data_IF_882623313974
#
_entry.id   IF_882623313974
#
_cell.length_a   1.000
_cell.length_b   1.000
_cell.length_c   1.000
_cell.angle_alpha   90.00
_cell.angle_beta   90.00
_cell.angle_gamma   90.00
#
_symmetry.space_group_name_H-M   'P 1'
#
loop_
_entity.id
_entity.type
_entity.pdbx_description
1 polymer ?
#
# COMPACT_ATOMS: atom_id res chain seq x y z
N UNK A 1 7.77 -9.84 22.37
CA UNK A 1 7.46 -8.66 21.73
C UNK A 1 6.85 -8.87 20.79
N UNK A 2 5.53 -7.79 21.24
CA UNK A 2 4.39 -7.46 20.29
C UNK A 2 5.06 -6.12 18.88
N UNK A 3 4.99 -6.96 17.63
CA UNK A 3 5.75 -5.83 16.10
C UNK A 3 4.51 -4.67 16.18
N UNK A 4 4.52 -3.57 15.97
CA UNK A 4 4.16 -2.46 15.91
C UNK A 4 5.02 -2.01 14.31
N UNK A 5 3.94 -1.75 13.34
CA UNK A 5 3.98 -1.33 12.13
C UNK A 5 3.48 0.17 12.09
N UNK A 6 4.59 1.12 11.61
CA UNK A 6 3.87 2.35 11.44
C UNK A 6 3.29 2.81 9.93
N UNK A 7 2.03 3.06 10.01
CA UNK A 7 1.58 3.36 9.25
C UNK A 7 0.88 4.65 8.65
N UNK A 8 1.93 5.43 8.10
CA UNK A 8 1.77 7.13 7.21
C UNK A 8 0.83 7.10 6.23
N UNK A 9 -0.36 8.04 6.80
CA UNK A 9 -1.12 8.33 6.06
C UNK A 9 -1.46 9.88 5.42
N UNK A 10 -1.45 10.31 4.38
CA UNK A 10 -1.40 11.58 4.13
C UNK A 10 -2.88 11.84 3.23
N UNK A 11 -2.94 12.93 3.50
CA UNK A 11 -4.58 13.16 3.29
C UNK A 11 -4.67 13.54 2.02
N UNK A 12 -5.84 13.16 1.09
CA UNK A 12 -5.69 13.12 0.00
C UNK A 12 -5.99 15.24 -0.49
N UNK A 13 -5.13 15.57 -1.93
CA UNK A 13 -4.84 17.13 -1.93
C UNK A 13 -6.39 17.21 -2.82
N UNK A 14 -6.68 18.14 -2.67
CA UNK A 14 -8.18 19.11 -2.77
C UNK A 14 -9.36 18.67 -2.50
N UNK A 15 -10.57 19.21 -2.80
CA UNK A 15 -11.47 19.83 -1.85
C UNK A 15 -12.58 18.55 -2.66
N UNK A 16 -11.84 17.48 -2.54
CA UNK A 16 -13.13 16.29 -3.47
C UNK A 16 -13.26 15.54 -2.10
N UNK A 17 -14.58 15.79 -2.48
CA UNK A 17 -15.77 14.84 -1.22
C UNK A 17 -15.83 13.30 -0.79
N UNK A 18 -15.29 12.85 -2.52
CA UNK A 18 -14.76 11.38 -1.87
C UNK A 18 -14.20 10.85 -1.82
N UNK A 19 -13.13 11.57 -2.25
CA UNK A 19 -11.85 11.18 -1.77
C UNK A 19 -11.25 11.36 0.31
N UNK A 20 -12.36 12.70 0.32
CA UNK A 20 -12.40 12.64 2.11
C UNK A 20 -13.02 11.77 2.36
N UNK A 21 -13.67 11.21 1.77
CA UNK A 21 -15.28 10.29 2.41
C UNK A 21 -14.27 8.95 2.77
N UNK A 22 -13.59 8.34 1.69
CA UNK A 22 -12.61 7.64 1.47
C UNK A 22 -11.38 7.54 2.66
N UNK A 23 -11.39 8.47 2.80
CA UNK A 23 -9.63 8.71 3.96
C UNK A 23 -10.23 8.40 5.41
N UNK A 24 -11.58 9.43 5.84
CA UNK A 24 -12.29 8.92 6.45
C UNK A 24 -12.48 7.87 7.16
N UNK A 25 -13.23 6.67 6.23
CA UNK A 25 -13.58 5.40 6.07
C UNK A 25 -12.25 4.52 6.95
N UNK A 26 -11.04 5.32 6.00
CA UNK A 26 -9.78 4.25 6.13
C UNK A 26 -9.14 4.58 7.68
N UNK A 27 -9.27 5.77 7.96
CA UNK A 27 -8.92 5.93 9.42
C UNK A 27 -9.56 5.43 10.50
N UNK A 28 -11.09 5.46 10.51
CA UNK A 28 -11.96 5.28 10.92
C UNK A 28 -11.22 3.57 11.11
N UNK A 29 -11.12 2.98 10.35
CA UNK A 29 -10.75 1.57 10.69
C UNK A 29 -9.24 1.03 10.94
N UNK A 30 -8.34 1.79 10.31
CA UNK A 30 -7.02 1.57 11.35
C UNK A 30 -7.10 2.03 12.75
N UNK A 31 -7.50 3.48 13.22
CA UNK A 31 -7.68 3.60 14.44
C UNK A 31 -7.85 2.61 15.20
N UNK A 32 -6.49 2.37 16.47
CA UNK A 32 -6.89 1.49 17.45
C UNK A 32 -6.86 -0.14 17.49
N UNK A 33 -6.25 -0.16 16.29
CA UNK A 33 -6.21 -1.79 15.39
C UNK A 33 -4.71 -1.72 16.15
N UNK A 34 -4.83 -3.50 16.59
CA UNK A 34 -3.33 -3.92 17.61
C UNK A 34 -2.35 -3.45 16.36
N UNK A 35 -0.93 -3.37 16.60
CA UNK A 35 -0.20 -3.66 16.14
C UNK A 35 0.29 -2.20 14.93
N UNK A 36 -0.60 -1.25 14.96
CA UNK A 36 -0.72 -0.48 14.02
C UNK A 36 -0.79 0.69 14.64
N UNK A 37 0.48 1.92 14.17
CA UNK A 37 0.77 2.86 14.62
C UNK A 37 0.43 3.59 13.48
N UNK A 38 -0.61 4.61 13.89
CA UNK A 38 -0.58 5.28 12.63
C UNK A 38 -0.54 6.78 13.07
N UNK A 39 0.33 7.50 11.84
CA UNK A 39 0.85 8.87 11.85
C UNK A 39 -0.21 9.40 10.86
N UNK A 40 -1.20 10.75 10.66
CA UNK A 40 -1.78 10.97 9.63
C UNK A 40 -0.93 12.51 9.53
N UNK A 41 -0.59 12.69 8.51
CA UNK A 41 0.15 13.98 7.65
C UNK A 41 -0.92 14.82 6.84
N UNK A 42 -0.84 15.98 6.76
CA UNK A 42 -2.02 16.67 6.10
C UNK A 42 -0.91 16.53 4.51
N UNK A 43 0.21 16.99 4.86
CA UNK A 43 1.17 17.05 3.83
C UNK A 43 2.69 16.59 4.50
N UNK A 44 3.47 16.14 3.07
CA UNK A 44 4.54 16.20 3.49
C UNK A 44 5.75 17.64 3.65
N UNK A 45 6.22 17.68 4.60
CA UNK A 45 6.68 18.88 4.31
C UNK A 45 7.89 19.26 3.86
N UNK A 46 8.15 20.88 3.48
CA UNK A 46 9.67 20.68 2.58
C UNK A 46 10.75 20.95 3.20
N UNK A 47 11.39 20.75 2.45
CA UNK A 47 13.08 20.47 2.93
C UNK A 47 13.74 21.09 3.85
N UNK A 48 13.13 22.96 4.08
CA UNK A 48 13.46 23.76 4.67
C UNK A 48 12.21 24.14 6.02
N UNK A 49 11.17 23.29 5.94
CA UNK A 49 10.37 24.03 7.26
C UNK A 49 10.54 23.22 8.27
N UNK A 50 9.99 23.90 9.16
CA UNK A 50 10.34 23.03 10.69
C UNK A 50 9.09 23.00 11.34
N UNK A 51 7.71 21.96 10.28
CA UNK A 51 6.56 22.04 10.76
C UNK A 51 6.61 20.78 11.80
N UNK A 52 5.35 20.99 12.70
CA UNK A 52 5.02 19.74 13.29
C UNK A 52 4.90 18.11 12.87
N UNK A 53 4.40 18.23 11.24
CA UNK A 53 4.58 17.39 10.27
C UNK A 53 5.96 16.80 10.55
N UNK A 54 6.78 17.17 10.43
CA UNK A 54 8.33 16.90 10.42
C UNK A 54 8.77 16.15 11.16
N UNK A 55 8.46 16.45 12.83
CA UNK A 55 8.68 15.82 13.77
C UNK A 55 8.27 14.46 13.51
N UNK A 56 6.75 14.45 13.64
CA UNK A 56 5.96 13.67 13.45
C UNK A 56 6.52 12.76 12.15
N UNK A 57 7.11 12.72 11.34
CA UNK A 57 7.66 12.02 10.05
C UNK A 57 9.20 11.75 10.87
N UNK A 58 9.77 12.62 11.61
CA UNK A 58 11.12 11.82 12.56
C UNK A 58 10.80 10.70 13.58
N UNK A 59 9.51 10.82 13.70
CA UNK A 59 9.74 9.77 15.10
C UNK A 59 9.19 8.72 14.47
N UNK A 60 9.28 8.30 12.68
CA UNK A 60 8.53 7.25 12.06
C UNK A 60 9.94 6.43 12.16
N UNK A 61 9.88 5.38 12.61
CA UNK A 61 11.44 4.47 12.93
C UNK A 61 11.00 3.33 11.84
N UNK A 62 12.22 3.00 10.82
CA UNK A 62 12.08 1.71 10.66
C UNK A 62 11.39 1.09 9.27
N UNK A 63 10.06 1.05 9.49
CA UNK A 63 9.57 -0.01 8.46
C UNK A 63 7.77 0.93 8.44
N UNK A 64 7.60 1.51 7.21
CA UNK A 64 6.37 2.16 6.97
C UNK A 64 5.67 1.74 5.88
N UNK A 65 4.21 1.60 5.99
CA UNK A 65 3.26 1.16 5.69
C UNK A 65 2.83 2.84 4.78
N UNK A 66 2.69 3.50 3.72
CA UNK A 66 2.26 4.89 3.30
C UNK A 66 1.13 4.44 2.43
N UNK A 67 0.17 5.07 2.69
CA UNK A 67 -1.54 5.28 2.06
C UNK A 67 -1.28 6.65 1.36
N UNK A 68 -1.18 6.54 -0.12
CA UNK A 68 -1.07 8.23 -0.55
C UNK A 68 -2.08 8.13 -1.73
N UNK A 69 -2.70 9.40 -2.33
CA UNK A 69 -3.43 9.81 -3.51
C UNK A 69 -2.35 10.04 -4.70
N UNK A 70 -1.13 10.30 -3.80
CA UNK A 70 0.29 10.68 -5.32
C UNK A 70 0.31 9.24 -5.68
N UNK A 71 1.67 9.77 -6.68
CA UNK A 71 1.96 8.38 -6.87
C UNK A 71 3.18 7.50 -6.10
N UNK A 72 3.54 6.11 -5.93
CA UNK A 72 4.50 5.81 -5.52
C UNK A 72 6.20 6.38 -5.82
N UNK A 73 6.24 6.49 -6.59
CA UNK A 73 7.50 7.72 -6.98
C UNK A 73 7.44 9.07 -6.27
N UNK A 74 6.61 9.81 -6.71
CA UNK A 74 6.33 10.86 -6.34
C UNK A 74 6.69 11.09 -4.89
N UNK A 75 5.91 10.24 -3.81
CA UNK A 75 5.39 10.04 -2.57
C UNK A 75 7.19 9.56 -2.08
N UNK A 76 7.69 8.87 -2.39
CA UNK A 76 9.10 8.39 -2.07
C UNK A 76 9.99 9.53 -2.33
N UNK A 77 9.61 10.50 -3.80
CA UNK A 77 10.92 11.42 -3.67
C UNK A 77 10.57 13.06 -2.76
N UNK A 78 8.95 12.97 -2.33
CA UNK A 78 9.03 13.91 -1.19
C UNK A 78 8.91 13.47 -0.02
N UNK A 79 9.26 11.86 0.20
CA UNK A 79 9.95 11.42 1.73
C UNK A 79 11.32 11.82 1.55
N UNK A 80 11.72 11.96 0.62
CA UNK A 80 13.34 12.16 0.45
C UNK A 80 13.89 13.21 0.47
N UNK A 81 12.95 14.25 0.17
CA UNK A 81 12.90 15.57 0.15
C UNK A 81 12.59 16.66 1.27
N UNK A 82 11.37 15.09 2.17
CA UNK A 82 11.61 15.92 3.48
C UNK A 82 12.12 15.00 4.18
N UNK A 83 13.48 15.14 3.73
CA UNK A 83 14.62 14.08 4.61
C UNK A 83 14.19 12.72 4.89
N UNK A 84 13.57 11.94 4.87
CA UNK A 84 13.19 10.55 4.83
C UNK A 84 13.83 9.65 3.83
N UNK A 85 14.44 9.52 3.80
CA UNK A 85 15.21 8.29 2.96
C UNK A 85 14.75 7.12 3.01
N UNK A 86 13.66 6.62 2.09
CA UNK A 86 13.47 5.39 2.26
C UNK A 86 13.22 4.43 0.70
N UNK A 87 13.16 2.91 1.07
CA UNK A 87 13.28 2.02 -0.83
C UNK A 87 12.11 1.57 -0.54
N UNK A 88 10.87 1.64 -1.56
CA UNK A 88 9.99 0.55 -1.91
C UNK A 88 10.28 -0.03 -1.89
N UNK A 89 9.35 -1.24 -0.80
CA UNK A 89 9.40 -2.77 -0.98
C UNK A 89 8.01 -3.36 -1.41
N UNK A 90 8.27 -4.49 -2.35
CA UNK A 90 7.09 -5.28 -2.91
C UNK A 90 5.77 -6.07 -1.76
N UNK A 91 4.87 -5.88 -2.00
CA UNK A 91 3.82 -6.53 -1.29
C UNK A 91 2.88 -6.93 -2.06
N UNK A 92 1.73 -7.60 -1.81
CA UNK A 92 0.99 -8.71 -2.03
C UNK A 92 -0.41 -7.51 -2.77
N UNK A 93 -0.24 -6.31 -2.71
CA UNK A 93 -1.31 -5.29 -2.81
C UNK A 93 -0.99 -4.46 -3.66
N UNK A 94 1.00 -4.35 -4.18
CA UNK A 94 1.14 -3.68 -4.36
C UNK A 94 2.08 -4.05 -6.04
N UNK A 95 1.31 -3.44 -6.97
CA UNK A 95 1.08 -4.22 -8.49
C UNK A 95 2.31 -3.79 -9.59
N UNK A 96 2.70 -3.00 -8.72
CA UNK A 96 3.88 -1.84 -10.03
C UNK A 96 5.23 -2.22 -9.14
N UNK A 97 5.23 -2.84 -8.00
CA UNK A 97 6.54 -3.15 -7.52
C UNK A 97 7.57 -3.74 -7.76
N UNK A 98 7.22 -4.68 -9.10
CA UNK A 98 8.20 -5.28 -9.63
C UNK A 98 9.46 -4.47 -11.02
N UNK A 99 8.76 -3.39 -10.45
CA UNK A 99 9.53 -2.70 -11.62
C UNK A 99 10.70 -1.33 -11.02
N UNK A 100 10.80 -1.67 -9.89
CA UNK A 100 11.47 -0.94 -8.91
C UNK A 100 12.50 -1.76 -8.20
N UNK A 101 13.62 -2.86 -9.37
CA UNK A 101 14.44 -3.18 -9.02
C UNK A 101 15.68 -1.82 -9.82
N UNK A 102 15.87 -1.46 -8.31
CA UNK A 102 17.22 -0.11 -9.21
C UNK A 102 17.57 0.01 -8.04
N UNK A 103 17.45 1.00 -6.72
CA UNK A 103 17.81 1.69 -5.68
C UNK A 103 18.55 1.00 -4.43
N UNK A 104 19.78 0.93 -4.39
CA UNK A 104 20.97 0.04 -3.43
C UNK A 104 20.21 0.73 -2.18
N UNK A 105 20.05 -0.20 -1.04
CA UNK A 105 19.56 -0.38 0.15
C UNK A 105 20.92 0.55 0.79
N UNK A 106 20.82 1.48 0.96
CA UNK A 106 22.39 1.83 1.98
C UNK A 106 21.70 2.03 2.97
N UNK A 107 22.86 1.70 4.18
CA UNK A 107 22.74 1.53 5.29
C UNK A 107 22.17 3.02 5.97
N UNK A 108 21.20 3.14 6.85
CA UNK A 108 20.28 3.68 7.00
C UNK A 108 19.04 3.79 6.37
N UNK A 109 18.78 3.46 5.24
CA UNK A 109 17.88 3.57 4.29
C UNK A 109 16.68 2.76 4.88
N UNK A 110 14.97 3.32 5.31
CA UNK A 110 13.81 2.72 5.78
C UNK A 110 13.39 1.96 4.76
N UNK A 111 12.54 0.74 4.83
CA UNK A 111 11.44 0.38 3.84
C UNK A 111 10.46 0.85 4.49
N UNK A 112 9.56 1.33 2.82
CA UNK A 112 8.32 1.80 2.59
C UNK A 112 7.31 0.80 1.83
N UNK A 113 6.72 0.42 2.06
CA UNK A 113 5.29 -0.63 1.61
C UNK A 113 4.11 0.50 0.95
N UNK A 114 3.75 0.99 -0.01
CA UNK A 114 3.07 1.47 -0.63
C UNK A 114 1.86 1.01 -1.11
N UNK A 115 0.91 1.85 -0.51
CA UNK A 115 -0.51 1.55 -0.96
C UNK A 115 -1.22 2.80 -1.96
N UNK A 116 -1.64 2.79 -3.08
CA UNK A 116 -2.37 3.56 -4.06
C UNK A 116 -3.79 3.45 -3.63
N UNK A 117 -4.25 4.40 -2.70
CA UNK A 117 -5.41 4.90 -2.50
C UNK A 117 -6.46 5.57 -3.46
N UNK A 118 -6.24 5.79 -5.14
CA UNK A 118 -6.44 6.39 -6.05
C UNK A 118 -7.67 4.83 -6.56
N UNK A 119 -7.22 3.69 -6.69
CA UNK A 119 -7.92 2.58 -6.99
C UNK A 119 -9.30 2.32 -6.00
N UNK A 120 -10.21 2.05 -7.15
CA UNK A 120 -11.57 1.31 -6.48
C UNK A 120 -11.30 0.64 -5.88
N UNK A 121 -11.77 0.75 -4.42
CA UNK A 121 -12.00 -0.45 -3.35
C UNK A 121 -10.79 -0.88 -2.59
N UNK A 122 -9.76 -0.13 -2.69
CA UNK A 122 -8.71 0.09 -1.90
C UNK A 122 -8.89 0.16 -0.58
N UNK A 123 -9.70 0.93 0.27
CA UNK A 123 -10.16 1.23 1.38
C UNK A 123 -10.43 -0.43 1.96
N UNK A 124 -11.16 -1.07 1.40
CA UNK A 124 -11.79 -2.63 1.83
C UNK A 124 -10.69 -3.79 1.93
N UNK A 125 -9.85 -3.32 0.37
CA UNK A 125 -8.50 -4.60 0.23
C UNK A 125 -7.49 -4.35 1.10
N UNK A 126 -7.20 -3.24 1.60
CA UNK A 126 -5.80 -2.42 2.12
C UNK A 126 -5.93 -2.91 3.60
N UNK A 127 -6.55 -3.24 4.37
CA UNK A 127 -7.17 -3.75 5.67
C UNK A 127 -6.03 -5.01 5.64
N UNK A 128 -7.13 -6.09 5.09
CA UNK A 128 -6.52 -7.49 4.94
C UNK A 128 -4.86 -7.33 4.46
N UNK A 129 -4.19 -6.55 3.37
CA UNK A 129 -2.96 -7.08 3.27
C UNK A 129 -2.28 -5.92 4.11
N UNK A 130 -2.59 -4.88 5.43
CA UNK A 130 -1.87 -4.73 5.84
C UNK A 130 -1.56 -5.40 7.24
N UNK A 131 -2.70 -6.13 7.60
CA UNK A 131 -2.41 -6.95 8.32
C UNK A 131 -2.31 -8.42 7.74
N UNK A 132 -1.60 -8.89 6.39
CA UNK A 132 -0.88 -9.78 6.28
C UNK A 132 0.37 -9.25 6.32
N UNK A 133 0.81 -7.69 5.66
CA UNK A 133 2.26 -7.30 6.10
C UNK A 133 2.44 -7.74 7.25
N UNK A 134 1.67 -7.49 7.91
CA UNK A 134 2.44 -6.95 9.93
C UNK A 134 2.30 -8.55 10.35
N UNK A 135 1.74 -9.59 9.78
CA UNK A 135 2.27 -11.32 9.71
C UNK A 135 3.36 -11.72 9.78
N UNK A 136 3.67 -11.06 8.25
CA UNK A 136 5.15 -11.22 7.40
C UNK A 136 5.91 -10.71 8.07
N UNK A 137 6.07 -9.13 8.72
CA UNK A 137 7.06 -8.77 9.30
C UNK A 137 7.25 -9.30 10.86
N UNK A 138 6.34 -9.91 11.63
CA UNK A 138 6.50 -10.84 12.86
C UNK A 138 6.93 -12.04 12.62
N UNK A 139 8.63 -11.85 13.24
CA UNK A 139 9.64 -12.61 13.25
C UNK A 139 8.92 -14.02 14.14
N UNK A 140 9.10 -15.53 13.48
CA UNK A 140 8.52 -15.76 14.82
C UNK A 140 9.65 -16.60 15.27
N UNK A 141 10.00 -16.35 16.61
CA UNK A 141 11.21 -16.50 17.54
C UNK A 141 10.57 -17.87 18.12
N UNK A 142 11.40 -19.05 17.58
CA UNK A 142 11.35 -20.03 18.02
C UNK A 142 12.66 -20.30 18.86
N UNK A 143 12.09 -20.48 20.27
CA UNK A 143 13.31 -20.56 21.45
C UNK A 143 13.79 -22.08 21.22
N UNK A 144 15.53 -22.22 20.68
CA UNK A 144 16.19 -23.39 20.96
C UNK A 144 16.51 -23.73 21.74
N UNK A 145 15.88 -23.60 23.11
CA UNK A 145 16.05 -24.53 24.38
C UNK A 145 16.66 -25.73 24.27
N UNK A 146 17.29 -26.37 25.13
CA UNK A 146 17.48 -27.92 24.91
C UNK A 146 16.39 -28.59 25.80
N UNK A 147 15.90 -29.59 24.74
CA UNK A 147 14.63 -30.74 25.14
C UNK A 147 14.77 -31.21 26.40
N UNK A 148 15.10 -30.35 27.56
CA UNK A 148 14.99 -30.97 29.04
C UNK A 148 13.44 -31.29 29.33
N UNK A 149 14.01 -32.88 29.01
CA UNK A 149 12.88 -34.11 30.37
C UNK A 149 11.02 -34.03 29.52
N UNK A 150 11.57 -35.06 28.69
CA UNK A 150 9.69 -36.06 28.86
C UNK A 150 9.41 -36.31 30.27
N UNK A 151 7.88 -35.88 30.11
CA UNK A 151 7.30 -36.35 31.48
C UNK A 151 7.14 -38.01 31.30
N UNK A 152 7.94 -38.38 32.18
CA UNK A 152 8.21 -39.77 32.75
C UNK A 152 6.76 -40.17 32.64
N UNK A 153 6.79 -40.81 32.18
CA UNK A 153 5.66 -42.21 32.29
C UNK A 153 6.11 -42.99 33.61
N UNK A 154 5.08 -42.55 34.38
CA UNK A 154 4.91 -43.61 35.62
C UNK A 154 3.74 -44.61 35.64
N UNK A 155 3.96 -45.93 34.85
CA UNK A 155 3.25 -46.61 35.62
C UNK A 155 4.47 -48.05 35.60
N UNK A 156 3.43 -49.24 36.13
CA UNK A 156 2.51 -49.82 36.51
C UNK A 156 1.78 -50.26 37.40
N UNK A 157 0.67 -50.30 37.77
CA UNK A 157 -0.09 -51.05 38.32
C UNK A 157 -1.06 -51.97 37.89
N UNK A 158 -0.72 -52.90 36.88
CA UNK A 158 -1.72 -54.39 37.09
C UNK A 158 -3.29 -54.19 37.04
N UNK A 159 -4.18 -54.37 35.92
CA UNK A 159 -4.99 -54.93 35.80
C UNK A 159 -5.65 -55.07 34.15
N UNK A 160 -4.96 -56.12 33.78
CA UNK A 160 -5.58 -56.87 32.65
C UNK A 160 -6.79 -57.59 32.94
N UNK A 161 -7.90 -58.21 31.62
CA UNK A 161 -8.12 -57.50 30.34
C UNK A 161 -9.45 -56.83 30.14
N UNK A 162 -9.88 -56.57 29.09
CA UNK A 162 -10.35 -56.99 27.97
C UNK A 162 -10.88 -56.15 26.44
N UNK A 163 -10.05 -56.98 25.78
CA UNK A 163 -9.90 -57.02 24.41
C UNK A 163 -10.73 -55.51 23.38
N UNK A 164 -9.76 -55.65 22.45
CA UNK A 164 -9.98 -54.78 21.47
C UNK A 164 -8.94 -54.05 20.55
N UNK A 165 -8.28 -54.87 19.00
CA UNK A 165 -7.93 -54.52 18.57
C UNK A 165 -7.72 -53.15 18.23
N UNK A 166 -6.20 -52.64 17.64
CA UNK A 166 -5.77 -52.39 16.08
C UNK A 166 -4.59 -51.14 16.50
N UNK A 167 -3.13 -51.45 16.36
CA UNK A 167 -2.49 -50.58 15.60
C UNK A 167 -2.03 -51.15 14.62
N UNK A 168 -0.77 -50.70 13.63
CA UNK A 168 -0.42 -49.13 13.43
C UNK A 168 -0.18 -48.34 12.09
N UNK A 169 0.27 -47.35 12.23
CA UNK A 169 1.11 -46.89 10.81
C UNK A 169 0.66 -45.31 10.25
N UNK A 170 1.06 -44.31 10.70
CA UNK A 170 1.64 -42.98 9.85
C UNK A 170 2.64 -43.10 9.34
N UNK A 171 2.80 -42.90 7.86
CA UNK A 171 3.71 -42.75 7.12
C UNK A 171 3.62 -41.66 6.82
N UNK A 172 5.06 -41.04 6.78
CA UNK A 172 5.41 -39.64 6.36
C UNK A 172 6.31 -39.76 5.43
N UNK A 173 5.60 -39.29 3.99
CA UNK A 173 6.17 -38.68 2.65
C UNK A 173 7.01 -37.93 2.33
N UNK A 174 7.87 -38.11 2.47
CA UNK A 174 8.79 -36.80 1.74
C UNK A 174 8.68 -36.94 0.43
N UNK A 175 8.87 -35.70 -0.26
CA UNK A 175 8.88 -35.19 -1.60
C UNK A 175 9.99 -34.68 -1.76
N UNK A 176 11.07 -35.15 -2.87
CA UNK A 176 12.22 -34.35 -2.97
C UNK A 176 12.67 -33.53 -4.15
N UNK A 177 13.11 -32.36 -3.84
CA UNK A 177 13.43 -31.42 -4.58
C UNK A 177 13.72 -31.55 -6.22
N UNK A 178 13.09 -30.63 -7.20
CA UNK A 178 12.93 -30.25 -8.64
C UNK A 178 14.31 -29.99 -9.26
N UNK A 179 15.10 -30.67 -9.77
CA UNK A 179 16.22 -30.38 -10.28
C UNK A 179 16.45 -29.81 -11.71
N UNK A 180 16.94 -28.72 -12.24
CA UNK A 180 16.94 -28.26 -13.54
C UNK A 180 17.77 -28.41 -14.98
N UNK A 181 17.76 -29.41 -15.63
CA UNK A 181 18.57 -29.05 -16.69
C UNK A 181 17.77 -30.55 -17.64
N UNK A 182 17.06 -30.48 -18.75
CA UNK A 182 17.09 -30.67 -20.10
C UNK A 182 16.68 -29.48 -21.30
N UNK A 183 18.01 -29.45 -21.76
CA UNK A 183 18.09 -28.67 -23.55
C UNK A 183 17.47 -29.99 -24.20
N UNK A 184 16.73 -29.58 -25.20
CA UNK A 184 16.93 -29.78 -26.68
C UNK A 184 16.26 -28.76 -27.59
N UNK A 185 16.77 -28.64 -28.33
CA UNK A 185 16.63 -27.75 -29.51
C UNK A 185 15.50 -28.10 -30.34
N UNK A 186 14.09 -27.38 -30.82
CA UNK A 186 14.38 -27.65 -32.45
C UNK A 186 13.84 -26.38 -33.02
N UNK A 187 14.29 -26.21 -34.39
CA UNK A 187 14.38 -24.64 -35.37
C UNK A 187 12.99 -24.46 -35.19
N UNK A 188 12.38 -23.65 -35.48
CA UNK A 188 11.75 -22.63 -37.16
C UNK A 188 12.27 -21.18 -37.22
N UNK A 189 13.09 -21.29 -37.94
CA UNK A 189 13.53 -19.93 -38.70
C UNK A 189 12.31 -19.45 -39.62
N UNK A 190 12.10 -18.62 -39.96
CA UNK A 190 11.68 -17.90 -41.60
C UNK A 190 11.71 -16.46 -41.07
N UNK A 191 12.97 -15.96 -41.48
CA UNK A 191 13.21 -14.62 -41.63
C UNK A 191 12.16 -13.95 -42.62
N UNK A 192 12.23 -12.65 -43.40
CA UNK A 192 11.42 -11.31 -42.61
C UNK A 192 11.05 -10.73 -44.31
N UNK A 193 10.15 -9.98 -44.15
CA UNK A 193 9.34 -8.80 -45.27
C UNK A 193 8.95 -7.82 -44.32
N UNK A 194 9.51 -6.45 -44.88
CA UNK A 194 9.07 -5.46 -44.75
C UNK A 194 8.24 -4.91 -45.84
N UNK A 195 7.06 -4.00 -45.94
CA UNK A 195 6.78 -3.60 -46.34
C UNK A 195 5.00 -2.92 -46.16
N UNK A 196 4.48 -2.07 -46.61
CA UNK A 196 4.73 0.20 -46.23
C UNK A 196 4.31 0.94 -46.08
N UNK A 197 4.44 2.29 -45.97
CA UNK A 197 3.84 3.01 -45.36
C UNK A 197 2.52 3.71 -46.26
N UNK A 198 1.22 3.95 -45.78
CA UNK A 198 0.13 4.43 -46.35
C UNK A 198 -0.62 5.59 -45.65
N UNK A 199 0.31 6.64 -45.45
CA UNK A 199 -0.72 8.18 -45.49
C UNK A 199 -1.52 7.98 -46.76
N UNK A 200 -2.96 8.52 -46.77
CA UNK A 200 -3.17 10.02 -46.84
C UNK A 200 -4.72 10.74 -46.21
N UNK A 201 -5.18 11.75 -45.87
CA UNK A 201 -5.31 12.45 -46.81
C UNK A 201 -5.80 13.97 -46.09
N UNK A 202 -5.30 15.01 -46.17
CA UNK A 202 -5.85 16.37 -45.30
C UNK A 202 -6.85 16.48 -46.31
N UNK A 203 -8.11 17.62 -45.92
CA UNK A 203 -8.11 18.97 -46.19
C UNK A 203 -7.90 20.10 -45.54
N UNK A 204 -7.33 21.28 -46.32
CA UNK A 204 -6.69 22.21 -45.70
C UNK A 204 -8.45 23.01 -45.67
N UNK A 205 -8.50 24.11 -44.57
CA UNK A 205 -8.88 25.62 -44.76
C UNK A 205 -9.85 26.17 -45.62
N UNK A 206 -10.85 26.93 -45.11
CA UNK A 206 -11.25 28.20 -45.35
C UNK A 206 -11.68 28.88 -43.90
N UNK A 207 -11.63 30.21 -43.59
CA UNK A 207 -11.93 30.75 -42.80
C UNK A 207 -13.55 31.50 -42.89
N UNK A 208 -14.43 31.74 -41.91
CA UNK A 208 -15.24 33.10 -41.75
C UNK A 208 -15.61 33.53 -40.70
N UNK A 209 -15.11 35.14 -40.63
CA UNK A 209 -14.88 35.79 -39.42
C UNK A 209 -16.43 36.43 -39.46
N UNK A 210 -16.12 36.61 -37.80
CA UNK A 210 -17.40 37.22 -37.14
C UNK A 210 -17.27 37.63 -35.77
N UNK A 211 -16.64 38.50 -35.51
CA UNK A 211 -16.93 39.06 -34.36
C UNK A 211 -17.84 40.26 -33.98
N UNK A 212 -18.85 40.74 -33.27
CA UNK A 212 -18.10 41.48 -31.99
C UNK A 212 -18.13 40.70 -30.51
N UNK A 213 -17.10 40.81 -29.44
CA UNK A 213 -17.10 42.02 -28.21
C UNK A 213 -18.89 42.18 -27.60
N UNK A 214 -18.43 41.51 -26.22
CA UNK A 214 -18.99 42.23 -25.27
C UNK A 214 -18.00 41.90 -23.63
N UNK A 215 -17.80 42.59 -23.24
CA UNK A 215 -17.49 42.53 -21.86
C UNK A 215 -18.23 42.77 -20.75
N UNK A 216 -18.20 42.13 -19.97
CA UNK A 216 -19.05 42.45 -18.78
C UNK A 216 -18.31 41.31 -17.76
N UNK A 217 -17.89 41.57 -16.34
CA UNK A 217 -17.67 42.56 -15.29
C UNK A 217 -18.34 41.55 -14.17
N UNK A 218 -17.26 41.64 -13.30
CA UNK A 218 -17.35 41.59 -11.78
C UNK A 218 -18.26 40.23 -10.85
N UNK A 219 -16.88 39.46 -10.11
CA UNK A 219 -17.01 39.54 -8.55
C UNK A 219 -18.31 39.49 -8.35
N UNK A 220 -19.05 38.41 -7.80
CA UNK A 220 -19.63 37.86 -6.99
C UNK A 220 -19.74 36.80 -6.46
N UNK A 221 -18.82 36.46 -5.11
CA UNK A 221 -18.56 35.70 -4.67
C UNK A 221 -19.21 36.16 -2.54
N UNK A 222 -19.93 37.19 -2.70
CA UNK A 222 -19.90 37.61 -1.71
C UNK A 222 -21.54 37.78 -1.14
N UNK A 223 -22.29 37.71 -2.14
CA UNK A 223 -24.09 37.44 -1.89
C UNK A 223 -24.50 36.01 -1.70
N UNK A 224 -23.48 35.06 -1.49
CA UNK A 224 -23.93 33.58 -0.87
C UNK A 224 -24.26 33.61 0.07
N UNK A 225 -23.08 34.45 0.93
CA UNK A 225 -22.95 34.10 2.58
C UNK A 225 -24.17 34.72 3.27
N UNK A 226 -25.03 35.89 2.60
CA UNK A 226 -26.03 37.23 3.27
C UNK A 226 -27.19 35.88 2.88
N UNK A 227 -27.44 35.48 1.74
CA UNK A 227 -28.38 34.88 1.59
C UNK A 227 -28.55 32.90 2.45
N UNK A 228 -27.15 32.79 2.59
CA UNK A 228 -27.19 31.45 3.83
C UNK A 228 -27.49 32.16 5.62
N UNK A 229 -27.08 33.25 5.69
CA UNK A 229 -27.51 34.47 6.81
C UNK A 229 -29.30 34.50 6.98
N UNK A 230 -29.68 34.53 5.61
CA UNK A 230 -31.26 35.12 6.09
C UNK A 230 -31.69 33.64 6.17
N UNK A 231 -31.19 32.56 5.79
CA UNK A 231 -31.72 31.09 5.88
C UNK A 231 -31.76 30.52 7.31
N UNK A 232 -30.91 30.81 8.00
CA UNK A 232 -30.67 30.44 9.32
C UNK A 232 -31.63 31.26 9.78
N UNK A 233 -31.93 32.07 10.07
CA UNK A 233 -32.86 33.23 11.20
C UNK A 233 -34.39 32.93 10.72
N UNK A 234 -34.79 32.11 9.60
CA UNK A 234 -35.76 31.78 9.11
C UNK A 234 -36.49 30.09 10.02
N UNK A 235 -35.38 29.35 10.93
CA UNK A 235 -35.59 28.10 10.97
C UNK A 235 -35.56 28.13 12.52
N UNK A 236 -35.66 29.46 13.52
CA UNK A 236 -35.98 29.43 14.78
C UNK A 236 -37.20 29.84 14.89
N UNK A 237 -38.52 29.74 14.06
CA UNK A 237 -40.24 30.31 14.24
C UNK A 237 -40.82 28.56 14.53
#
# INVERSE_FOLDING_TARGET
MAVRMNVLVLRPPGNGSKAHHQFDDVIGQLLGRPGLDVTLLERLPGPDESTTERLALESLGGHIACLAWAGASETVDELAAAGKLMSRRPHRGDPDAASVNGTPVGVGVGRMFFFDMRLPGANVSIFGDLQALLKTLQTPTFQIGPAAAEPKTAEPKSFEPKTGARTPVVTLAASSPINPNAAFNDNHRVDPRPVPLSAPKQPALEPLAGTPEASKQLTEDGDDLDRLVDKLDELDL
#
